data_IF_429829895687
#
_entry.id   IF_429829895687
#
_cell.length_a   1.000
_cell.length_b   1.000
_cell.length_c   1.000
_cell.angle_alpha   90.00
_cell.angle_beta   90.00
_cell.angle_gamma   90.00
#
_symmetry.space_group_name_H-M   'P 1'
#
loop_
_entity.id
_entity.type
_entity.pdbx_description
1 polymer ?
#
# COMPACT_ATOMS: atom_id res chain seq x y z
N UNK A 1 -3.99 8.23 -9.94
CA UNK A 1 -3.55 8.06 -11.80
C UNK A 1 -2.27 9.12 -11.65
N UNK A 2 -1.24 8.49 -12.85
CA UNK A 2 -0.37 9.25 -13.06
C UNK A 2 -0.39 9.95 -14.30
N UNK A 3 -1.69 10.38 -14.52
CA UNK A 3 -1.36 11.10 -16.31
C UNK A 3 -1.73 12.65 -14.89
N UNK A 4 -1.68 13.58 -15.96
CA UNK A 4 -1.47 15.19 -16.06
C UNK A 4 -2.60 15.66 -16.94
N UNK A 5 -2.51 16.94 -16.29
CA UNK A 5 -4.10 18.06 -17.09
C UNK A 5 -5.43 17.73 -17.07
N UNK A 6 -6.08 18.70 -17.37
CA UNK A 6 -7.39 18.95 -16.68
C UNK A 6 -8.10 17.82 -17.59
N UNK A 7 -7.64 17.25 -18.89
CA UNK A 7 -8.27 15.98 -19.45
C UNK A 7 -8.37 14.60 -18.87
N UNK A 8 -7.01 14.64 -17.71
CA UNK A 8 -7.21 13.55 -17.16
C UNK A 8 -7.89 13.66 -15.58
N UNK A 9 -9.08 14.33 -15.52
CA UNK A 9 -9.88 15.18 -14.07
C UNK A 9 -10.92 13.62 -14.29
N UNK A 10 -10.60 13.23 -13.04
CA UNK A 10 -11.87 11.90 -12.74
C UNK A 10 -12.93 12.65 -11.26
N UNK A 11 -13.49 12.65 -11.22
CA UNK A 11 -14.93 13.02 -10.32
C UNK A 11 -14.63 12.30 -8.82
N UNK A 12 -14.23 10.65 -9.43
CA UNK A 12 -13.91 9.29 -8.01
C UNK A 12 -12.65 9.49 -7.93
N UNK A 13 -12.02 10.82 -8.35
CA UNK A 13 -9.84 10.11 -8.56
C UNK A 13 -9.50 10.14 -6.68
N UNK A 14 -10.71 10.93 -6.15
CA UNK A 14 -10.58 10.96 -4.35
C UNK A 14 -11.37 10.14 -3.77
N UNK A 15 -12.43 8.92 -4.48
CA UNK A 15 -12.77 8.19 -3.13
C UNK A 15 -11.83 7.51 -2.80
N UNK A 16 -12.82 6.89 -1.60
CA UNK A 16 -12.06 5.96 -0.37
C UNK A 16 -10.60 6.43 -0.32
N UNK A 17 -9.87 7.69 -0.54
CA UNK A 17 -8.62 7.68 -0.01
C UNK A 17 -8.66 8.70 1.07
N UNK A 18 -7.46 8.45 1.53
CA UNK A 18 -6.83 9.01 2.88
C UNK A 18 -6.85 11.00 2.53
N UNK A 19 -7.52 11.50 2.88
CA UNK A 19 -7.14 13.33 2.31
C UNK A 19 -6.76 14.28 3.99
N UNK A 20 -5.64 14.49 3.99
CA UNK A 20 -4.89 14.86 5.07
C UNK A 20 -4.82 16.22 5.02
N UNK A 21 -5.98 16.90 6.02
CA UNK A 21 -5.92 18.53 6.58
C UNK A 21 -4.89 19.05 7.74
N UNK A 22 -4.41 19.90 7.49
CA UNK A 22 -3.42 20.48 8.24
C UNK A 22 -3.40 21.93 8.92
N UNK A 23 -4.64 22.69 9.35
CA UNK A 23 -4.86 23.08 9.95
C UNK A 23 -3.95 24.02 10.64
N UNK A 24 -3.96 26.09 9.89
CA UNK A 24 -3.18 26.13 10.49
C UNK A 24 -3.40 26.77 12.22
N UNK A 25 -2.54 27.25 13.05
CA UNK A 25 -2.35 27.76 14.37
C UNK A 25 -3.86 29.24 13.93
N UNK A 26 -4.86 28.65 15.30
CA UNK A 26 -5.84 29.80 15.25
C UNK A 26 -7.26 29.44 13.67
N UNK A 27 -6.73 28.12 12.75
CA UNK A 27 -7.74 28.18 12.11
C UNK A 27 -9.00 27.75 13.11
N UNK A 28 -10.48 27.63 12.70
CA UNK A 28 -11.52 27.78 13.15
C UNK A 28 -12.02 26.30 13.12
N UNK A 29 -12.50 25.89 14.48
CA UNK A 29 -13.19 24.46 14.30
C UNK A 29 -14.33 24.56 13.19
N UNK A 30 -14.74 25.57 13.26
CA UNK A 30 -16.01 26.00 11.87
C UNK A 30 -15.98 25.73 11.06
N UNK A 31 -14.54 26.31 9.85
CA UNK A 31 -13.65 25.81 8.82
C UNK A 31 -13.10 24.44 8.90
N UNK A 32 -12.46 24.23 9.67
CA UNK A 32 -12.02 22.56 9.52
C UNK A 32 -13.39 21.80 9.53
N UNK A 33 -14.46 21.39 9.93
CA UNK A 33 -15.55 20.91 9.75
C UNK A 33 -16.07 21.14 8.75
N UNK A 34 -16.34 22.17 8.51
CA UNK A 34 -16.82 22.30 7.16
C UNK A 34 -15.86 21.79 5.83
N UNK A 35 -14.80 21.76 5.86
CA UNK A 35 -13.62 21.13 4.68
C UNK A 35 -13.68 20.14 4.87
N UNK A 36 -13.77 19.46 6.13
CA UNK A 36 -13.95 17.78 7.00
C UNK A 36 -15.56 17.42 5.63
N UNK A 37 -17.02 17.95 6.15
CA UNK A 37 -17.56 17.81 5.77
C UNK A 37 -17.71 17.47 3.73
N UNK A 38 -16.61 18.52 3.13
CA UNK A 38 -16.99 18.54 1.63
C UNK A 38 -15.53 17.42 1.54
N UNK A 39 -14.74 17.00 2.47
CA UNK A 39 -13.78 15.57 1.73
C UNK A 39 -14.73 14.60 2.21
N UNK A 40 -15.45 14.53 2.79
CA UNK A 40 -16.22 13.56 3.03
C UNK A 40 -17.45 12.95 2.37
N UNK A 41 -17.32 14.37 1.73
CA UNK A 41 -19.24 14.47 0.58
C UNK A 41 -18.28 13.45 -0.82
N UNK A 42 -16.88 14.36 -1.29
CA UNK A 42 -16.36 13.68 -2.61
C UNK A 42 -16.04 12.03 -2.13
N UNK A 43 -16.43 11.71 -1.03
CA UNK A 43 -15.71 10.36 -0.65
C UNK A 43 -14.73 10.00 -0.27
N UNK A 44 -14.11 10.91 0.14
CA UNK A 44 -12.47 11.00 0.88
C UNK A 44 -12.92 10.66 2.65
N UNK A 45 -11.80 10.25 2.90
CA UNK A 45 -11.34 10.31 4.59
C UNK A 45 -10.58 11.39 5.13
N UNK A 46 -11.48 12.56 5.55
CA UNK A 46 -10.30 13.99 6.39
C UNK A 46 -9.24 13.14 7.70
N UNK A 47 -8.07 13.29 7.35
CA UNK A 47 -7.38 12.85 8.55
C UNK A 47 -7.07 14.52 9.10
N UNK A 48 -6.97 15.02 10.27
CA UNK A 48 -6.18 16.52 11.01
C UNK A 48 -4.98 15.84 11.43
N UNK A 49 -4.03 16.60 10.76
CA UNK A 49 -2.73 16.31 11.43
C UNK A 49 -1.76 17.74 11.84
N UNK A 50 -1.27 17.56 12.54
CA UNK A 50 0.24 18.84 12.73
C UNK A 50 0.85 18.77 11.16
N UNK A 51 0.83 19.66 10.39
CA UNK A 51 1.32 19.85 9.85
C UNK A 51 3.11 19.54 9.47
N UNK A 52 4.03 19.95 10.58
CA UNK A 52 5.58 19.24 10.83
C UNK A 52 5.30 17.47 10.73
N UNK A 53 4.15 17.11 11.81
CA UNK A 53 3.78 15.58 12.30
C UNK A 53 3.59 15.13 10.63
N UNK A 54 2.89 15.44 9.95
CA UNK A 54 2.46 15.22 8.32
C UNK A 54 4.07 14.89 7.67
N UNK A 55 4.47 16.03 7.53
CA UNK A 55 5.71 16.35 6.86
C UNK A 55 6.88 14.98 7.57
N UNK A 56 7.00 15.30 8.57
CA UNK A 56 8.17 13.80 9.00
C UNK A 56 7.49 12.42 7.92
N UNK A 57 6.23 12.37 8.91
CA UNK A 57 5.56 10.60 8.42
C UNK A 57 6.05 10.50 6.69
N UNK A 58 5.46 11.76 6.22
CA UNK A 58 5.36 11.11 4.49
C UNK A 58 6.42 11.30 4.40
N UNK A 59 7.73 11.59 4.94
CA UNK A 59 9.13 11.43 4.73
C UNK A 59 9.62 10.20 5.10
N UNK A 60 8.80 9.85 5.98
CA UNK A 60 9.21 8.38 6.03
C UNK A 60 8.73 7.22 5.18
N UNK A 61 7.51 7.33 4.74
CA UNK A 61 6.68 5.99 4.54
C UNK A 61 6.24 6.89 2.65
N UNK A 62 6.79 7.83 2.49
CA UNK A 62 6.35 8.11 0.96
C UNK A 62 7.73 8.61 0.06
N UNK A 63 8.33 9.46 0.99
CA UNK A 63 9.67 10.50 0.12
C UNK A 63 10.87 9.39 -0.34
N UNK A 64 11.30 8.87 1.40
CA UNK A 64 12.41 7.92 1.41
C UNK A 64 12.25 6.73 0.32
N UNK A 65 11.14 6.05 0.13
CA UNK A 65 10.95 4.86 -0.75
C UNK A 65 11.24 5.25 -1.79
N UNK A 66 10.85 6.41 -2.54
CA UNK A 66 10.71 7.05 -3.86
C UNK A 66 12.01 7.32 -4.00
N UNK A 67 13.02 8.12 -2.83
CA UNK A 67 14.74 8.52 -3.20
C UNK A 67 15.21 6.82 -2.90
N UNK A 68 14.97 5.99 -2.03
CA UNK A 68 15.49 4.37 -2.18
C UNK A 68 15.06 3.83 -3.44
N UNK A 69 14.07 4.08 -4.33
CA UNK A 69 14.12 3.27 -5.12
C UNK A 69 15.14 3.60 -6.59
N UNK A 70 14.90 4.95 -6.78
CA UNK A 70 15.68 6.09 -7.54
C UNK A 70 17.46 5.86 -7.43
N UNK A 71 17.64 5.76 -6.10
CA UNK A 71 19.35 5.35 -5.90
C UNK A 71 19.35 3.78 -6.11
N UNK A 72 18.66 2.84 -5.52
CA UNK A 72 18.34 1.20 -5.92
C UNK A 72 18.92 1.21 -7.84
N UNK A 73 17.95 1.96 -8.33
CA UNK A 73 18.02 2.17 -10.23
C UNK A 73 19.64 2.46 -10.49
N UNK A 74 19.78 3.52 -9.86
CA UNK A 74 21.29 4.56 -9.76
C UNK A 74 22.24 3.59 -9.32
N UNK A 75 22.46 2.71 -8.79
CA UNK A 75 23.29 1.84 -8.28
C UNK A 75 23.75 0.83 -9.15
N UNK A 76 22.67 0.46 -10.20
CA UNK A 76 22.76 -0.88 -11.03
C UNK A 76 23.22 0.02 -12.66
N UNK A 77 23.22 1.14 -12.58
CA UNK A 77 22.87 2.02 -13.82
C UNK A 77 24.42 2.02 -14.82
N UNK A 78 25.34 1.48 -14.14
CA UNK A 78 27.13 1.44 -14.37
C UNK A 78 27.39 0.61 -14.10
N UNK A 79 26.75 -0.96 -14.03
CA UNK A 79 27.04 -2.32 -14.41
C UNK A 79 27.85 -2.63 -15.99
N UNK A 80 29.00 -3.36 -15.41
CA UNK A 80 29.42 -4.12 -16.36
C UNK A 80 28.92 -4.23 -17.73
N UNK A 81 28.08 -5.19 -17.63
CA UNK A 81 26.95 -5.92 -18.51
C UNK A 81 25.52 -5.70 -18.07
N UNK A 82 24.89 -4.02 -18.79
CA UNK A 82 23.86 -3.64 -19.30
C UNK A 82 22.80 -4.46 -19.64
N UNK A 83 22.66 -5.12 -20.50
CA UNK A 83 22.06 -6.86 -21.16
C UNK A 83 21.79 -7.47 -20.83
N UNK A 84 22.37 -8.15 -19.71
CA UNK A 84 22.11 -9.51 -18.97
C UNK A 84 21.47 -8.40 -17.31
N UNK A 85 22.17 -7.37 -16.77
CA UNK A 85 21.02 -6.48 -15.92
C UNK A 85 19.92 -6.76 -16.20
N UNK A 86 19.96 -5.88 -17.54
CA UNK A 86 17.74 -5.49 -18.11
C UNK A 86 17.49 -6.66 -18.06
N UNK A 87 17.53 -8.01 -18.68
CA UNK A 87 17.44 -8.86 -18.66
C UNK A 87 16.89 -9.73 -17.21
N UNK A 88 17.91 -9.78 -16.86
CA UNK A 88 17.67 -10.50 -15.00
C UNK A 88 17.26 -9.44 -13.96
N UNK A 89 16.89 -8.19 -14.26
CA UNK A 89 15.77 -7.28 -13.53
C UNK A 89 14.33 -7.82 -13.14
N UNK A 90 13.67 -8.87 -13.83
CA UNK A 90 12.85 -9.03 -13.47
C UNK A 90 12.20 -9.56 -11.96
N UNK A 91 10.89 -8.99 -11.69
CA UNK A 91 10.07 -9.46 -10.55
C UNK A 91 10.17 -8.56 -9.69
N UNK A 92 11.25 -8.51 -8.87
CA UNK A 92 11.68 -8.07 -7.62
C UNK A 92 12.35 -6.55 -7.65
N UNK A 93 12.89 -6.61 -8.55
CA UNK A 93 13.67 -5.27 -9.02
C UNK A 93 13.08 -4.37 -9.77
N UNK A 94 12.45 -4.40 -10.76
CA UNK A 94 11.09 -3.91 -11.42
C UNK A 94 9.98 -3.25 -10.34
N UNK A 95 9.36 -4.30 -9.16
CA UNK A 95 8.15 -4.37 -8.59
C UNK A 95 8.65 -2.99 -7.48
N UNK A 96 9.95 -3.12 -7.08
CA UNK A 96 10.23 -2.24 -5.77
C UNK A 96 10.60 -0.92 -6.36
N UNK A 97 11.25 -0.63 -7.86
CA UNK A 97 11.58 0.39 -8.20
C UNK A 97 10.63 0.99 -9.50
N UNK A 98 9.52 0.57 -9.11
CA UNK A 98 8.17 1.03 -9.81
C UNK A 98 8.49 2.78 -9.57
N UNK A 99 8.17 2.76 -8.66
CA UNK A 99 7.58 4.09 -8.38
C UNK A 99 9.05 5.13 -8.22
N UNK A 100 9.92 4.62 -8.72
CA UNK A 100 11.36 5.71 -9.43
C UNK A 100 11.08 6.41 -10.44
N UNK A 101 9.55 6.00 -11.34
CA UNK A 101 9.24 6.47 -12.66
C UNK A 101 8.78 7.78 -12.30
N UNK A 102 8.27 8.52 -11.15
CA UNK A 102 7.68 9.62 -11.04
C UNK A 102 8.20 10.88 -11.25
N UNK A 103 7.73 11.94 -11.72
CA UNK A 103 7.57 13.15 -12.46
C UNK A 103 8.80 13.99 -11.57
N UNK A 104 10.11 13.76 -12.43
CA UNK A 104 11.57 14.30 -11.91
C UNK A 104 11.38 16.19 -11.52
N UNK A 105 10.68 16.85 -11.70
CA UNK A 105 10.19 18.08 -11.30
C UNK A 105 9.41 18.41 -9.95
N UNK A 106 7.92 17.48 -9.77
CA UNK A 106 7.58 17.56 -8.91
C UNK A 106 8.65 16.63 -7.86
N UNK A 107 9.08 15.64 -7.60
CA UNK A 107 10.25 15.31 -6.93
C UNK A 107 11.11 15.95 -6.41
N UNK A 108 11.53 17.00 -7.69
CA UNK A 108 12.54 17.91 -7.02
C UNK A 108 11.74 18.76 -5.98
N UNK A 109 10.96 19.32 -5.90
CA UNK A 109 10.13 20.23 -5.26
C UNK A 109 9.73 19.62 -4.23
N UNK A 110 9.50 18.58 -4.04
CA UNK A 110 9.05 17.31 -2.77
C UNK A 110 9.85 17.67 -2.12
N UNK A 111 11.80 17.24 -2.76
CA UNK A 111 12.80 17.22 -1.79
C UNK A 111 13.23 18.62 -1.05
N UNK A 112 13.13 19.42 -1.85
CA UNK A 112 13.78 21.02 -1.41
C UNK A 112 12.74 20.96 -0.72
N UNK A 113 11.40 21.21 -0.33
CA UNK A 113 10.08 21.71 0.23
C UNK A 113 10.04 20.84 1.90
N UNK A 114 10.53 19.32 1.52
CA UNK A 114 10.16 18.53 3.02
C UNK A 114 12.21 18.24 3.29
N UNK A 115 12.95 18.92 2.80
CA UNK A 115 14.06 17.80 2.96
C UNK A 115 14.87 17.91 4.31
N UNK A 116 14.41 18.53 5.34
CA UNK A 116 15.01 17.74 6.86
C UNK A 116 14.11 16.76 7.43
N UNK A 117 12.76 16.68 7.30
CA UNK A 117 12.66 15.42 7.42
C UNK A 117 13.12 14.25 6.54
N UNK A 118 13.14 14.35 5.55
CA UNK A 118 13.71 13.51 4.53
C UNK A 118 15.42 13.27 4.44
N UNK A 119 15.92 14.22 5.17
CA UNK A 119 17.22 14.35 5.65
C UNK A 119 17.58 13.32 6.74
N UNK A 120 16.48 13.29 7.91
CA UNK A 120 16.80 12.65 8.88
C UNK A 120 16.41 11.51 8.82
N UNK A 121 15.28 10.88 7.65
CA UNK A 121 14.60 9.51 7.25
C UNK A 121 16.14 9.48 6.72
N UNK A 122 16.73 9.41 5.65
CA UNK A 122 17.49 9.19 4.95
C UNK A 122 18.73 8.99 6.11
N UNK A 123 18.95 9.36 6.63
CA UNK A 123 20.06 8.79 8.06
C UNK A 123 19.71 7.88 8.79
N UNK A 124 17.89 7.27 9.14
CA UNK A 124 17.87 6.00 9.97
C UNK A 124 17.93 5.22 8.12
N UNK A 125 17.78 5.04 7.61
CA UNK A 125 17.76 4.37 6.38
C UNK A 125 19.52 3.97 5.67
N UNK A 126 19.88 4.80 6.22
CA UNK A 126 21.80 4.50 5.82
C UNK A 126 22.24 3.39 7.09
N UNK A 127 21.88 4.38 8.20
CA UNK A 127 22.00 3.27 9.23
C UNK A 127 21.59 2.06 9.35
N UNK A 128 20.52 2.14 9.13
CA UNK A 128 19.78 0.49 8.52
C UNK A 128 20.84 -0.32 7.47
N UNK A 129 21.13 -0.01 6.57
CA UNK A 129 22.11 -0.28 5.33
C UNK A 129 23.47 -0.41 5.94
N UNK A 130 23.73 0.11 6.74
CA UNK A 130 25.15 -0.27 7.29
C UNK A 130 25.59 -0.88 8.25
N UNK A 131 24.00 -1.69 9.02
CA UNK A 131 23.97 -2.53 9.87
C UNK A 131 23.89 -4.06 9.07
N UNK A 132 23.44 -4.01 8.20
CA UNK A 132 23.08 -5.14 7.17
C UNK A 132 24.89 -5.33 6.20
N UNK A 133 25.94 -4.33 6.20
CA UNK A 133 26.96 -4.51 5.55
C UNK A 133 27.77 -4.75 6.53
N UNK A 134 27.57 -4.21 7.75
CA UNK A 134 28.36 -4.88 9.02
C UNK A 134 28.49 -6.67 9.42
N UNK A 135 27.08 -6.73 8.78
CA UNK A 135 26.48 -7.99 9.17
C UNK A 135 27.34 -9.22 8.13
N UNK A 136 27.44 -8.28 7.08
CA UNK A 136 27.91 -8.98 5.32
C UNK A 136 29.36 -9.32 5.53
N UNK A 137 30.10 -8.01 6.17
CA UNK A 137 31.60 -8.36 6.23
C UNK A 137 31.76 -8.93 7.39
N UNK A 138 31.58 -9.07 8.35
CA UNK A 138 31.90 -10.09 9.76
C UNK A 138 30.52 -10.97 9.73
N UNK A 139 30.50 -12.38 9.05
CA UNK A 139 29.86 -13.18 8.58
C UNK A 139 28.78 -13.58 9.68
N UNK A 140 27.65 -12.57 10.14
CA UNK A 140 27.00 -12.81 11.28
C UNK A 140 25.37 -13.50 10.97
N UNK A 141 25.15 -15.03 10.50
CA UNK A 141 24.04 -15.29 10.13
C UNK A 141 23.27 -15.18 11.37
N UNK A 142 23.11 -15.27 12.27
CA UNK A 142 22.04 -15.21 13.19
C UNK A 142 21.81 -13.47 12.92
N UNK A 143 22.43 -12.50 13.25
CA UNK A 143 22.55 -10.98 12.95
C UNK A 143 21.22 -10.81 11.89
N UNK A 144 21.66 -11.44 10.56
CA UNK A 144 20.86 -11.26 9.50
C UNK A 144 19.44 -12.04 9.29
N UNK A 145 19.18 -13.06 9.99
CA UNK A 145 18.32 -14.01 10.13
C UNK A 145 16.97 -12.90 10.80
N UNK A 146 17.55 -12.31 12.42
CA UNK A 146 17.21 -11.64 13.24
C UNK A 146 16.54 -10.49 12.38
N UNK A 147 17.33 -9.40 11.71
CA UNK A 147 17.03 -8.53 11.22
C UNK A 147 16.10 -8.75 10.08
N UNK A 148 16.33 -9.41 9.35
CA UNK A 148 14.62 -10.11 8.23
C UNK A 148 13.45 -10.22 8.66
N UNK A 149 13.89 -11.31 10.12
CA UNK A 149 12.20 -11.26 10.78
C UNK A 149 11.79 -10.32 11.18
N UNK A 150 12.69 -8.95 11.91
CA UNK A 150 12.11 -8.13 12.46
C UNK A 150 11.66 -7.48 11.27
N UNK A 151 11.97 -7.04 9.87
CA UNK A 151 11.91 -6.39 9.51
C UNK A 151 10.35 -7.19 8.15
N UNK A 152 10.09 -8.48 8.31
CA UNK A 152 9.33 -9.54 8.02
C UNK A 152 7.62 -9.35 9.52
N UNK A 153 8.31 -9.44 10.19
CA UNK A 153 7.54 -9.07 11.20
C UNK A 153 6.52 -7.45 11.03
N UNK A 154 7.29 -6.67 11.16
CA UNK A 154 7.21 -5.03 11.31
C UNK A 154 6.14 -5.22 10.12
N UNK A 155 6.30 -5.44 8.33
CA UNK A 155 5.92 -5.13 7.32
C UNK A 155 4.67 -6.08 7.31
N UNK A 156 4.47 -6.93 8.10
CA UNK A 156 2.72 -7.75 8.29
C UNK A 156 1.88 -7.58 8.96
N UNK A 157 2.66 -6.79 9.76
CA UNK A 157 1.79 -5.94 10.80
C UNK A 157 0.96 -4.66 10.24
N UNK A 158 2.12 -4.16 8.92
CA UNK A 158 1.11 -3.21 8.08
C UNK A 158 -0.09 -4.05 7.54
N UNK A 159 -1.49 -3.02 7.58
CA UNK A 159 -2.51 -3.63 7.26
C UNK A 159 -2.83 -3.88 5.65
N UNK A 160 -2.81 -4.84 5.45
CA UNK A 160 -2.91 -5.30 3.75
C UNK A 160 -3.72 -4.39 2.97
N UNK A 161 -4.43 -3.23 3.27
CA UNK A 161 -5.38 -2.57 2.69
C UNK A 161 -4.60 -1.27 2.95
N UNK A 162 -5.56 -0.76 1.76
CA UNK A 162 -5.05 0.61 0.71
C UNK A 162 -5.75 1.44 1.94
N UNK A 163 -4.96 2.64 2.44
CA UNK A 163 -5.34 3.89 2.67
C UNK A 163 -6.43 3.91 4.13
N UNK A 164 -5.28 4.73 4.95
CA UNK A 164 -5.44 4.57 6.61
C UNK A 164 -6.51 4.61 6.83
N UNK A 165 -6.42 4.01 8.64
CA UNK A 165 -6.89 4.09 9.31
C UNK A 165 -8.97 4.18 8.81
N UNK A 166 -8.82 3.06 8.12
CA UNK A 166 -10.37 2.16 8.18
C UNK A 166 -11.09 1.47 9.27
N UNK A 167 -12.14 1.39 9.26
CA UNK A 167 -12.76 0.78 10.48
C UNK A 167 -12.69 -0.44 9.91
N UNK A 168 -12.39 -1.20 10.88
CA UNK A 168 -12.50 -3.49 10.99
C UNK A 168 -12.81 -3.66 9.55
N UNK A 169 -12.09 -3.55 8.20
CA UNK A 169 -13.48 -4.20 7.12
C UNK A 169 -13.01 -5.54 6.98
N UNK A 170 -14.44 -6.37 7.22
CA UNK A 170 -14.55 -7.65 7.66
C UNK A 170 -14.19 -8.22 6.40
N UNK A 171 -13.22 -9.56 6.46
CA UNK A 171 -12.81 -10.29 5.85
C UNK A 171 -13.40 -11.44 5.46
N UNK A 172 -13.31 -12.29 4.24
CA UNK A 172 -13.53 -13.90 3.55
C UNK A 172 -12.25 -14.23 3.13
N UNK A 173 -11.75 -15.26 3.39
CA UNK A 173 -10.99 -16.34 2.40
C UNK A 173 -11.51 -17.46 1.84
N UNK A 174 -11.75 -16.83 -0.05
CA UNK A 174 -12.16 -18.16 -0.33
C UNK A 174 -11.44 -18.90 -1.06
N UNK A 175 -11.28 -20.10 -1.01
CA UNK A 175 -10.87 -21.03 -2.09
C UNK A 175 -11.21 -20.87 -3.15
N UNK A 176 -10.25 -21.16 -4.12
CA UNK A 176 -10.98 -21.30 -5.61
C UNK A 176 -9.80 -22.23 -6.41
N UNK A 177 -10.08 -23.02 -7.41
CA UNK A 177 -9.22 -23.71 -8.19
C UNK A 177 -8.74 -22.19 -9.35
N UNK A 178 -7.66 -22.34 -9.79
CA UNK A 178 -7.08 -21.09 -10.83
C UNK A 178 -7.76 -21.53 -12.14
N UNK A 179 -8.69 -21.19 -12.37
CA UNK A 179 -9.71 -21.33 -13.97
C UNK A 179 -9.90 -20.35 -14.27
N UNK A 180 -10.55 -19.79 -15.18
CA UNK A 180 -10.88 -19.52 -16.39
C UNK A 180 -12.56 -18.25 -15.75
N UNK A 181 -12.55 -16.91 -15.54
CA UNK A 181 -13.58 -16.70 -15.16
C UNK A 181 -14.02 -17.14 -13.86
N UNK A 182 -12.95 -18.15 -12.71
CA UNK A 182 -13.35 -17.51 -11.58
C UNK A 182 -13.85 -16.49 -10.73
N UNK A 183 -13.12 -15.12 -11.14
CA UNK A 183 -13.24 -14.05 -9.93
C UNK A 183 -14.40 -13.32 -11.17
N UNK A 184 -14.97 -13.74 -12.12
CA UNK A 184 -16.44 -13.21 -12.46
C UNK A 184 -17.18 -13.64 -12.00
N UNK A 185 -17.19 -15.15 -11.92
CA UNK A 185 -18.30 -15.75 -11.10
C UNK A 185 -18.43 -15.23 -9.73
N UNK A 186 -17.81 -15.25 -8.83
CA UNK A 186 -17.50 -14.86 -7.20
C UNK A 186 -18.31 -13.44 -7.29
N UNK A 187 -17.44 -12.30 -8.12
CA UNK A 187 -17.87 -11.15 -7.96
C UNK A 187 -19.09 -11.12 -8.40
N UNK A 188 -19.64 -11.49 -9.15
CA UNK A 188 -20.60 -11.81 -10.06
C UNK A 188 -21.71 -11.71 -9.24
N UNK A 189 -21.92 -13.18 -8.46
CA UNK A 189 -22.65 -13.68 -7.17
C UNK A 189 -22.83 -12.44 -6.28
N UNK A 190 -21.87 -11.89 -6.13
CA UNK A 190 -22.27 -10.99 -5.17
C UNK A 190 -22.51 -9.47 -5.37
N UNK A 191 -22.30 -9.10 -6.83
CA UNK A 191 -22.74 -7.96 -7.35
C UNK A 191 -24.84 -7.92 -7.37
N UNK A 192 -25.03 -9.02 -8.09
CA UNK A 192 -26.24 -10.22 -8.30
C UNK A 192 -27.46 -9.49 -6.79
N UNK A 193 -26.40 -10.26 -5.76
CA UNK A 193 -26.88 -10.54 -4.66
C UNK A 193 -26.76 -8.36 -4.17
N UNK A 194 -26.43 -7.45 -4.41
CA UNK A 194 -26.37 -6.28 -4.21
C UNK A 194 -25.25 -6.17 -2.66
N UNK A 195 -24.29 -6.99 -2.83
CA UNK A 195 -23.18 -7.23 -1.48
C UNK A 195 -21.63 -6.28 -2.41
N UNK A 196 -21.54 -5.10 -2.14
CA UNK A 196 -20.13 -4.35 -2.52
C UNK A 196 -19.17 -5.03 -1.92
N UNK A 197 -17.92 -5.28 -2.96
CA UNK A 197 -16.75 -5.67 -2.17
C UNK A 197 -15.91 -4.74 -2.11
N UNK A 198 -15.50 -4.09 -0.79
CA UNK A 198 -14.51 -3.01 -0.99
C UNK A 198 -12.83 -3.32 -0.81
N UNK A 199 -12.58 -4.58 -1.05
CA UNK A 199 -10.95 -5.38 -1.15
C UNK A 199 -11.37 -6.43 -1.70
N UNK A 200 -10.40 -6.85 -2.58
CA UNK A 200 -10.25 -8.09 -3.71
C UNK A 200 -8.48 -8.23 -3.40
N UNK A 201 -8.26 -9.18 -2.89
CA UNK A 201 -6.98 -9.63 -2.66
C UNK A 201 -6.60 -11.32 -3.74
N UNK A 202 -5.68 -11.16 -4.77
CA UNK A 202 -5.41 -12.44 -4.90
C UNK A 202 -3.99 -13.00 -3.82
N UNK A 203 -4.33 -14.51 -3.42
CA UNK A 203 -3.19 -14.69 -2.27
C UNK A 203 -2.35 -15.91 -2.96
N UNK A 204 -1.20 -16.04 -2.86
CA UNK A 204 -0.55 -16.97 -3.88
C UNK A 204 0.24 -17.83 -2.55
N UNK A 205 -1.10 -18.60 -2.21
CA UNK A 205 -0.35 -19.82 -1.10
C UNK A 205 -0.29 -20.93 -1.91
N UNK A 206 1.19 -21.00 -1.83
CA UNK A 206 1.74 -22.31 -2.73
C UNK A 206 1.60 -23.66 -1.73
N UNK A 207 1.00 -23.55 -0.57
CA UNK A 207 1.22 -25.32 -0.15
C UNK A 207 -0.63 -25.62 -0.46
N UNK A 208 -1.17 -25.27 -1.41
CA UNK A 208 -2.41 -26.48 -1.37
C UNK A 208 -2.36 -25.71 -2.93
N UNK A 209 -3.42 -26.86 -3.84
CA UNK A 209 -3.14 -27.01 -4.94
C UNK A 209 -4.18 -26.10 -5.57
N UNK A 210 -4.60 -25.10 -4.85
CA UNK A 210 -5.80 -24.16 -5.31
C UNK A 210 -5.33 -22.29 -5.11
N UNK A 211 -5.88 -21.69 -6.05
CA UNK A 211 -5.86 -20.02 -5.64
C UNK A 211 -6.34 -19.46 -4.14
N UNK A 212 -6.45 -18.61 -3.23
CA UNK A 212 -7.08 -18.02 -2.54
C UNK A 212 -7.29 -16.72 -2.77
N UNK A 213 -9.21 -16.35 -2.26
CA UNK A 213 -8.87 -15.10 -2.79
C UNK A 213 -9.44 -14.50 -1.41
N UNK A 214 -8.87 -13.42 -1.17
CA UNK A 214 -9.59 -12.74 0.54
C UNK A 214 -10.45 -11.42 -0.72
N UNK A 215 -11.49 -11.70 -0.08
CA UNK A 215 -12.69 -10.49 -0.34
C UNK A 215 -12.64 -9.46 1.20
N UNK A 216 -12.66 -8.07 1.24
CA UNK A 216 -13.33 -6.89 2.11
C UNK A 216 -14.70 -6.71 2.13
N UNK A 217 -15.39 -6.44 3.25
CA UNK A 217 -16.39 -5.82 2.99
C UNK A 217 -16.33 -4.68 4.55
N UNK A 218 -17.28 -3.33 3.79
CA UNK A 218 -17.15 -2.70 5.21
C UNK A 218 -18.01 -2.67 6.62
N UNK A 219 -18.81 -3.47 6.29
CA UNK A 219 -19.50 -4.06 7.57
C UNK A 219 -19.62 -5.72 7.78
N UNK A 220 -20.03 -6.08 9.06
CA UNK A 220 -20.29 -7.03 9.62
C UNK A 220 -21.02 -8.19 9.17
N UNK A 221 -22.11 -6.93 8.70
CA UNK A 221 -23.20 -7.29 8.26
C UNK A 221 -23.19 -7.99 6.53
N UNK A 222 -22.55 -6.89 5.79
CA UNK A 222 -22.45 -7.77 4.56
C UNK A 222 -21.02 -8.72 4.26
N UNK A 223 -20.46 -8.93 5.22
CA UNK A 223 -19.35 -10.02 5.78
C UNK A 223 -20.21 -11.17 5.72
N UNK A 224 -20.82 -11.49 6.33
CA UNK A 224 -21.93 -12.26 6.75
C UNK A 224 -22.84 -12.72 6.10
N UNK A 225 -23.17 -12.05 4.78
CA UNK A 225 -24.00 -11.87 4.25
C UNK A 225 -23.72 -12.99 2.85
N UNK A 226 -22.39 -12.18 2.53
CA UNK A 226 -21.71 -13.13 1.36
C UNK A 226 -20.92 -14.25 1.86
N UNK A 227 -20.85 -14.30 2.84
CA UNK A 227 -20.24 -15.68 3.92
C UNK A 227 -21.68 -16.76 3.31
N UNK A 228 -22.63 -16.33 3.76
CA UNK A 228 -23.84 -17.15 3.96
C UNK A 228 -23.91 -17.97 2.01
N UNK A 229 -23.87 -16.46 1.38
CA UNK A 229 -24.34 -17.36 -0.26
C UNK A 229 -23.37 -17.61 -0.64
N UNK A 230 -21.97 -17.26 -0.38
CA UNK A 230 -21.01 -18.19 -0.93
C UNK A 230 -20.77 -19.35 -0.87
N UNK A 231 -21.10 -19.82 0.48
CA UNK A 231 -21.51 -21.73 0.81
C UNK A 231 -22.03 -21.90 0.36
N UNK A 232 -23.68 -21.39 0.38
CA UNK A 232 -24.74 -22.06 -0.48
C UNK A 232 -24.21 -22.23 -1.95
N UNK A 233 -23.29 -21.77 -2.36
CA UNK A 233 -23.38 -21.72 -3.58
C UNK A 233 -21.88 -22.83 -3.68
N UNK A 234 -21.87 -23.30 -2.54
CA UNK A 234 -20.87 -24.91 -2.57
C UNK A 234 -19.38 -24.18 -2.45
N UNK A 235 -18.96 -22.74 -2.49
CA UNK A 235 -17.70 -22.08 -2.08
C UNK A 235 -16.83 -22.67 -0.55
N UNK A 236 -15.72 -23.03 -0.59
CA UNK A 236 -15.04 -23.28 0.32
C UNK A 236 -14.60 -21.66 1.45
N UNK A 237 -15.16 -21.16 2.12
CA UNK A 237 -14.90 -19.73 2.86
C UNK A 237 -14.63 -20.45 4.25
N UNK A 238 -13.34 -19.08 4.84
CA UNK A 238 -13.09 -19.44 6.34
C UNK A 238 -13.34 -17.38 6.32
N UNK A 239 -13.47 -17.84 7.64
CA UNK A 239 -13.26 -16.37 8.04
C UNK A 239 -11.96 -15.95 9.18
N UNK A 240 -10.92 -15.24 9.00
CA UNK A 240 -10.05 -15.10 9.69
C UNK A 240 -10.08 -14.56 11.20
N UNK A 241 -11.19 -14.36 11.65
CA UNK A 241 -11.70 -14.04 12.92
C UNK A 241 -12.27 -14.62 13.67
N UNK A 242 -12.59 -16.32 13.14
CA UNK A 242 -12.75 -17.00 13.63
C UNK A 242 -11.83 -18.89 14.35
#
# INVERSE_FOLDING_TARGET
SEESGIESADPGLLENAIYVLTPAPGTSGQAVGKLSTLVEEIGSQPIILDPLKHDRIVALISHLPHITAASLVQSVAGAEDMELVRTLAAGGFRDSTRIALGNPDIWRDICISNRWALLAALKSFKASIDRMEKYLAEPNAEGIKEYLLQARDYRSAIPHRGRGILPEIYTLIVLVRDTPGVLAKITGLLGDAGINIDAIEIMHIRELSGGSIRLGFKTKKQQQKALHLLKEKGYYVNCPED
#
